data_IF_794610114185
#
_entry.id   IF_794610114185
#
_cell.length_a   1.000
_cell.length_b   1.000
_cell.length_c   1.000
_cell.angle_alpha   90.00
_cell.angle_beta   90.00
_cell.angle_gamma   90.00
#
_symmetry.space_group_name_H-M   'P 1'
#
loop_
_entity.id
_entity.type
_entity.pdbx_description
1 polymer ?
#
# COMPACT_ATOMS: atom_id res chain seq x y z
N UNK A 1 -22.85 -8.83 25.63
CA UNK A 1 -24.03 -8.78 25.35
C UNK A 1 -25.42 -9.71 24.75
N UNK A 2 -25.64 -10.30 25.04
CA UNK A 2 -26.17 -11.12 24.47
C UNK A 2 -26.65 -10.93 23.46
N UNK A 3 -26.47 -11.76 22.22
CA UNK A 3 -27.13 -11.56 20.23
C UNK A 3 -28.32 -11.78 20.65
N UNK A 4 -29.06 -11.09 19.98
CA UNK A 4 -30.86 -11.73 19.85
C UNK A 4 -30.57 -12.65 18.93
N UNK A 5 -30.84 -14.25 19.13
CA UNK A 5 -31.56 -14.70 18.16
C UNK A 5 -32.74 -14.87 17.59
N UNK A 6 -33.19 -14.02 16.80
CA UNK A 6 -34.21 -14.27 16.30
C UNK A 6 -34.26 -15.60 15.00
N UNK A 7 -35.48 -16.37 15.07
CA UNK A 7 -35.60 -18.03 14.71
C UNK A 7 -36.69 -17.46 13.93
N UNK A 8 -36.79 -17.85 12.79
CA UNK A 8 -38.23 -17.17 11.80
C UNK A 8 -37.73 -18.74 10.65
N UNK A 9 -38.49 -19.55 10.48
CA UNK A 9 -38.53 -20.86 9.98
C UNK A 9 -38.59 -20.47 8.27
N UNK A 10 -37.96 -21.85 7.73
CA UNK A 10 -37.77 -21.65 5.88
C UNK A 10 -38.98 -22.49 5.66
N UNK A 11 -39.83 -21.84 4.78
CA UNK A 11 -40.77 -22.20 4.86
C UNK A 11 -41.68 -22.05 2.95
N UNK A 12 -41.95 -22.55 2.02
CA UNK A 12 -42.12 -22.09 0.58
C UNK A 12 -43.89 -22.30 1.66
N UNK A 13 -44.32 -21.65 1.58
CA UNK A 13 -45.96 -21.46 2.09
C UNK A 13 -46.47 -19.98 1.00
N UNK A 14 -47.55 -20.71 0.09
CA UNK A 14 -47.99 -20.25 -0.67
C UNK A 14 -48.46 -19.11 0.24
N UNK A 15 -48.53 -17.66 0.32
CA UNK A 15 -49.02 -16.62 1.04
C UNK A 15 -49.80 -16.84 0.57
N UNK A 16 -51.40 -17.62 1.33
CA UNK A 16 -53.11 -16.93 0.91
C UNK A 16 -53.55 -17.51 -0.33
N UNK A 17 -54.16 -18.32 -0.47
CA UNK A 17 -55.35 -18.57 -1.16
C UNK A 17 -54.82 -19.28 -2.64
N UNK A 18 -55.34 -20.71 -2.45
CA UNK A 18 -55.02 -21.80 -3.59
C UNK A 18 -55.38 -21.25 -5.06
N UNK A 19 -54.10 -20.96 -5.24
CA UNK A 19 -54.18 -20.14 -6.71
C UNK A 19 -52.74 -19.99 -7.28
N UNK A 20 -51.98 -20.21 -6.88
CA UNK A 20 -50.43 -20.70 -7.36
C UNK A 20 -49.61 -19.57 -7.82
N UNK A 21 -50.46 -18.39 -7.98
CA UNK A 21 -49.55 -17.18 -8.55
C UNK A 21 -48.39 -16.14 -8.01
N UNK A 22 -47.92 -16.66 -6.99
CA UNK A 22 -47.03 -16.05 -6.10
C UNK A 22 -46.08 -17.18 -5.29
N UNK A 23 -44.51 -16.38 -5.51
CA UNK A 23 -43.43 -17.47 -4.84
C UNK A 23 -42.99 -16.34 -3.50
N UNK A 24 -43.00 -16.62 -2.63
CA UNK A 24 -42.47 -15.77 -1.41
C UNK A 24 -41.30 -16.67 -0.85
N UNK A 25 -40.08 -15.45 -1.11
CA UNK A 25 -39.08 -15.45 -0.33
C UNK A 25 -38.76 -15.50 1.23
N UNK A 26 -38.90 -16.31 2.29
CA UNK A 26 -38.13 -15.55 4.04
C UNK A 26 -36.70 -16.13 4.06
N UNK A 27 -36.08 -14.93 4.61
CA UNK A 27 -34.45 -15.87 4.55
C UNK A 27 -34.09 -15.14 6.45
N UNK A 28 -33.29 -16.20 6.52
CA UNK A 28 -32.95 -16.34 8.08
C UNK A 28 -31.00 -15.84 7.93
N UNK A 29 -31.07 -14.62 8.47
CA UNK A 29 -29.69 -14.62 7.98
C UNK A 29 -29.41 -13.85 9.47
N UNK A 30 -27.95 -13.86 9.39
CA UNK A 30 -27.06 -13.67 10.65
C UNK A 30 -26.27 -12.06 10.24
N UNK A 31 -26.66 -10.94 11.41
CA UNK A 31 -26.04 -9.74 10.88
C UNK A 31 -24.45 -10.02 11.22
N UNK A 32 -24.08 -8.91 10.00
CA UNK A 32 -24.53 -7.84 9.65
C UNK A 32 -25.07 -7.92 7.72
N UNK A 33 -25.37 -9.56 7.99
CA UNK A 33 -26.15 -9.87 6.18
C UNK A 33 -27.50 -9.30 5.86
N UNK A 34 -27.84 -8.72 5.22
CA UNK A 34 -29.07 -7.60 4.99
C UNK A 34 -30.14 -9.29 4.68
N UNK A 35 -31.24 -9.76 4.97
CA UNK A 35 -31.88 -10.45 4.26
C UNK A 35 -32.52 -10.48 2.93
N UNK A 36 -32.84 -9.12 2.79
CA UNK A 36 -33.16 -8.66 1.75
C UNK A 36 -32.10 -9.12 0.84
N UNK A 37 -30.76 -8.93 1.29
CA UNK A 37 -29.96 -8.80 0.06
C UNK A 37 -29.96 -10.24 -0.80
N UNK A 38 -29.80 -11.33 0.71
CA UNK A 38 -29.79 -12.86 0.14
C UNK A 38 -31.29 -13.10 -0.63
N UNK A 39 -32.24 -12.57 -0.46
CA UNK A 39 -33.48 -13.16 -0.58
C UNK A 39 -33.59 -12.31 -2.36
N UNK A 40 -32.87 -11.52 -2.38
CA UNK A 40 -32.41 -11.04 -4.08
C UNK A 40 -31.78 -11.63 -5.17
N UNK A 41 -30.39 -12.18 -4.44
CA UNK A 41 -29.94 -12.99 -4.98
C UNK A 41 -30.38 -14.38 -5.62
N UNK A 42 -31.35 -14.98 -4.21
CA UNK A 42 -32.50 -16.13 -4.84
C UNK A 42 -33.42 -15.73 -5.49
N UNK A 43 -33.88 -14.67 -5.85
CA UNK A 43 -34.71 -14.09 -6.54
C UNK A 43 -34.31 -14.04 -7.87
N UNK A 44 -32.85 -13.69 -8.01
CA UNK A 44 -32.09 -13.39 -9.56
C UNK A 44 -31.88 -14.80 -9.93
N UNK A 45 -31.18 -15.71 -8.62
CA UNK A 45 -31.00 -17.18 -9.95
C UNK A 45 -32.26 -17.91 -10.36
N UNK A 46 -33.24 -17.75 -9.05
CA UNK A 46 -34.69 -18.28 -9.85
C UNK A 46 -34.82 -17.54 -11.19
N UNK A 47 -34.69 -16.97 -11.71
CA UNK A 47 -35.16 -15.74 -13.01
C UNK A 47 -34.41 -16.16 -13.77
N UNK A 48 -32.61 -16.19 -13.53
CA UNK A 48 -31.91 -17.17 -14.16
C UNK A 48 -32.09 -18.58 -15.00
N UNK A 49 -32.26 -19.21 -14.02
CA UNK A 49 -32.72 -21.14 -13.94
C UNK A 49 -34.31 -21.02 -14.81
N UNK A 50 -35.10 -20.21 -14.42
CA UNK A 50 -36.66 -20.25 -15.35
C UNK A 50 -36.20 -19.90 -17.09
N UNK A 51 -35.11 -19.18 -17.18
CA UNK A 51 -34.53 -18.48 -18.36
C UNK A 51 -33.90 -19.26 -19.27
N UNK A 52 -32.96 -19.66 -18.44
CA UNK A 52 -31.97 -20.84 -18.84
C UNK A 52 -32.87 -22.31 -19.23
N UNK A 53 -33.96 -22.63 -18.22
CA UNK A 53 -34.80 -23.88 -18.34
C UNK A 53 -35.43 -23.95 -20.09
N UNK A 54 -36.05 -22.64 -20.19
CA UNK A 54 -36.82 -22.27 -21.45
C UNK A 54 -36.03 -22.24 -22.66
N UNK A 55 -34.61 -21.72 -22.45
CA UNK A 55 -33.86 -21.27 -23.54
C UNK A 55 -32.67 -21.65 -23.72
N UNK A 56 -31.63 -22.39 -22.58
CA UNK A 56 -30.67 -23.24 -23.18
C UNK A 56 -30.88 -24.37 -21.69
N UNK A 57 -31.41 -25.15 -21.86
CA UNK A 57 -31.94 -26.17 -20.59
C UNK A 57 -30.53 -26.71 -20.52
N UNK A 58 -29.19 -26.96 -21.53
CA UNK A 58 -28.25 -27.58 -21.25
C UNK A 58 -27.18 -26.41 -20.18
N UNK A 59 -27.78 -25.16 -19.88
CA UNK A 59 -26.54 -24.26 -19.41
C UNK A 59 -26.04 -25.14 -17.87
N UNK A 60 -24.49 -24.97 -17.55
CA UNK A 60 -24.38 -25.46 -16.56
C UNK A 60 -24.47 -24.34 -15.51
N UNK A 61 -25.36 -24.96 -14.26
CA UNK A 61 -25.75 -24.01 -13.40
C UNK A 61 -25.00 -23.39 -12.62
N UNK A 62 -23.50 -24.00 -12.83
CA UNK A 62 -22.48 -22.42 -12.04
C UNK A 62 -22.31 -21.16 -13.59
N UNK A 63 -23.04 -21.78 -14.23
CA UNK A 63 -22.74 -20.26 -15.43
C UNK A 63 -24.50 -19.13 -14.65
N UNK A 64 -24.99 -19.67 -13.59
CA UNK A 64 -26.25 -18.52 -13.57
C UNK A 64 -25.92 -18.04 -12.68
N UNK A 65 -25.99 -16.08 -13.15
CA UNK A 65 -25.76 -15.14 -12.63
C UNK A 65 -26.46 -15.29 -11.49
N UNK A 66 -25.56 -14.92 -10.02
CA UNK A 66 -26.47 -14.99 -8.95
C UNK A 66 -26.35 -13.23 -8.48
N UNK A 67 -25.72 -12.31 -9.07
CA UNK A 67 -25.53 -10.78 -8.58
C UNK A 67 -26.74 -10.09 -9.19
N UNK A 68 -27.64 -9.35 -8.83
CA UNK A 68 -28.50 -8.46 -9.42
C UNK A 68 -27.66 -7.71 -10.36
N UNK A 69 -27.83 -7.49 -11.75
CA UNK A 69 -27.37 -6.03 -12.54
C UNK A 69 -26.97 -5.09 -11.99
N UNK A 70 -27.22 -4.70 -11.52
CA UNK A 70 -26.41 -3.25 -10.61
C UNK A 70 -25.54 -3.36 -9.51
N UNK A 71 -25.63 -4.55 -8.84
CA UNK A 71 -24.47 -4.62 -7.58
C UNK A 71 -23.50 -5.45 -8.59
N UNK A 72 -23.91 -5.91 -9.60
CA UNK A 72 -22.86 -6.23 -10.53
C UNK A 72 -21.62 -5.54 -11.12
N UNK A 73 -22.56 -4.42 -11.86
CA UNK A 73 -21.69 -2.97 -12.33
C UNK A 73 -21.37 -2.26 -11.46
N UNK A 74 -21.51 -2.03 -9.93
CA UNK A 74 -21.05 -1.64 -8.94
C UNK A 74 -19.52 -2.32 -8.34
N UNK A 75 -19.87 -3.49 -8.20
CA UNK A 75 -18.64 -4.25 -7.41
C UNK A 75 -17.50 -4.25 -9.15
N UNK A 76 -17.88 -4.41 -9.86
CA UNK A 76 -16.90 -4.79 -11.43
C UNK A 76 -16.46 -3.70 -12.13
N UNK A 77 -17.77 -2.35 -12.13
CA UNK A 77 -17.34 -1.54 -12.61
C UNK A 77 -16.86 -0.17 -12.17
N UNK A 78 -18.17 -0.13 -10.65
CA UNK A 78 -17.53 1.50 -10.10
C UNK A 78 -16.94 1.47 -9.20
N UNK A 79 -16.29 0.38 -8.20
CA UNK A 79 -15.42 0.20 -7.66
C UNK A 79 -13.91 -0.32 -8.01
N UNK A 80 -14.11 -0.20 -9.87
CA UNK A 80 -12.50 -0.38 -10.21
C UNK A 80 -12.61 1.18 -11.41
N UNK A 81 -13.28 1.77 -11.02
CA UNK A 81 -13.15 3.13 -11.71
C UNK A 81 -11.93 3.86 -11.44
N UNK A 82 -11.03 3.45 -11.45
CA UNK A 82 -9.93 3.97 -10.69
C UNK A 82 -8.39 4.59 -11.50
N UNK A 83 -8.46 4.25 -12.91
CA UNK A 83 -8.39 5.12 -14.36
C UNK A 83 -7.82 6.50 -13.70
N UNK A 84 -6.29 6.80 -13.03
CA UNK A 84 -5.51 7.95 -13.12
C UNK A 84 -4.38 8.79 -14.07
N UNK A 85 -4.20 9.65 -14.20
CA UNK A 85 -3.06 10.08 -15.18
C UNK A 85 -1.78 9.38 -13.80
N UNK A 86 -1.21 8.44 -14.18
CA UNK A 86 0.34 8.24 -13.85
C UNK A 86 0.93 8.35 -14.50
N UNK A 87 2.21 9.11 -14.06
CA UNK A 87 3.55 9.51 -14.92
C UNK A 87 4.16 8.31 -15.24
N UNK A 88 3.71 7.00 -16.18
CA UNK A 88 4.36 5.46 -16.05
C UNK A 88 5.43 5.65 -16.70
N UNK A 89 5.74 6.73 -17.41
CA UNK A 89 7.03 6.65 -18.25
C UNK A 89 8.01 7.43 -17.77
N UNK A 90 8.12 6.83 -16.58
CA UNK A 90 9.37 8.35 -15.88
C UNK A 90 9.87 6.35 -14.72
N UNK A 91 11.16 6.33 -14.61
CA UNK A 91 11.60 5.64 -12.85
C UNK A 91 11.36 6.71 -12.23
N UNK A 92 11.55 5.94 -10.81
CA UNK A 92 10.97 6.43 -9.53
C UNK A 92 12.32 7.57 -9.37
N UNK A 93 13.62 7.60 -9.56
CA UNK A 93 14.64 8.12 -9.07
C UNK A 93 14.49 9.59 -10.25
N UNK A 94 13.91 9.55 -11.34
CA UNK A 94 14.26 10.68 -12.39
C UNK A 94 12.65 11.53 -11.37
N UNK A 95 11.88 10.95 -11.00
CA UNK A 95 11.00 12.13 -10.35
C UNK A 95 11.93 12.99 -9.27
N UNK A 96 12.56 11.93 -7.74
CA UNK A 96 13.15 12.47 -7.13
C UNK A 96 14.45 13.75 -7.74
N UNK A 97 15.29 13.51 -8.80
CA UNK A 97 15.91 14.47 -10.01
C UNK A 97 15.04 15.69 -10.36
N UNK A 98 14.01 15.93 -10.76
CA UNK A 98 13.03 16.30 -10.68
C UNK A 98 12.62 17.07 -9.10
N UNK A 99 12.79 17.12 -8.28
CA UNK A 99 12.60 17.75 -7.03
C UNK A 99 13.98 18.07 -6.33
N UNK A 100 14.88 17.51 -7.00
CA UNK A 100 16.25 18.47 -6.61
C UNK A 100 16.19 19.29 -7.56
N UNK A 101 15.79 19.48 -8.85
CA UNK A 101 16.00 20.55 -9.82
C UNK A 101 15.23 21.76 -9.29
N UNK A 102 13.97 21.39 -9.05
CA UNK A 102 13.18 22.40 -8.75
C UNK A 102 13.36 23.28 -7.00
N UNK A 103 14.14 22.55 -5.75
CA UNK A 103 14.75 22.76 -4.82
C UNK A 103 15.86 22.52 -4.07
N UNK A 104 17.01 22.21 -4.58
CA UNK A 104 18.23 21.77 -4.39
C UNK A 104 18.65 22.16 -2.67
N UNK A 105 18.35 23.37 -2.18
CA UNK A 105 18.79 23.77 -1.00
C UNK A 105 17.63 23.07 -0.09
N UNK A 106 16.30 22.70 -0.27
CA UNK A 106 15.52 21.95 0.38
C UNK A 106 15.53 21.03 0.83
N UNK A 107 15.49 20.93 2.39
CA UNK A 107 15.96 19.45 3.79
C UNK A 107 14.98 18.44 3.25
N UNK A 108 15.66 17.33 2.94
CA UNK A 108 15.22 16.15 2.17
C UNK A 108 15.36 14.90 2.75
N UNK A 109 16.19 15.18 3.96
CA UNK A 109 16.49 13.95 5.00
C UNK A 109 16.77 14.39 6.09
N UNK A 110 16.48 13.89 7.91
CA UNK A 110 16.87 14.34 8.96
C UNK A 110 17.43 12.82 9.53
N UNK A 111 18.06 12.84 9.68
CA UNK A 111 18.45 11.47 11.21
C UNK A 111 19.47 12.11 11.98
N UNK A 112 18.99 12.25 13.12
CA UNK A 112 19.32 13.04 14.66
C UNK A 112 19.76 14.41 14.27
N UNK A 113 20.74 14.61 14.64
CA UNK A 113 21.19 16.38 14.51
C UNK A 113 21.93 16.59 12.50
N UNK A 114 22.06 15.43 11.89
CA UNK A 114 22.22 15.21 10.30
C UNK A 114 21.03 15.97 9.80
N UNK A 115 20.92 16.92 8.88
CA UNK A 115 20.26 17.52 7.46
C UNK A 115 21.39 17.01 6.43
N UNK A 116 20.16 16.93 5.26
CA UNK A 116 20.59 17.16 4.02
C UNK A 116 19.94 17.50 3.44
N UNK A 117 20.40 18.30 2.54
CA UNK A 117 19.49 19.01 1.39
C UNK A 117 19.00 18.36 0.22
N UNK A 118 17.80 18.19 -0.44
CA UNK A 118 17.95 17.55 -2.00
C UNK A 118 19.59 17.71 -2.50
N UNK A 119 20.27 18.65 -3.07
CA UNK A 119 21.41 19.05 -3.31
C UNK A 119 22.54 17.68 -3.22
N UNK A 120 22.78 17.56 -1.82
CA UNK A 120 23.52 16.99 -1.28
C UNK A 120 23.21 15.91 -1.38
N UNK A 121 21.96 15.36 -0.70
CA UNK A 121 21.79 13.70 -1.02
C UNK A 121 21.60 13.14 -2.42
N UNK A 122 20.91 13.84 -3.55
CA UNK A 122 20.95 13.81 -4.87
C UNK A 122 22.38 13.57 -5.63
N UNK A 123 23.49 14.37 -4.63
CA UNK A 123 25.17 13.98 -4.90
C UNK A 123 25.77 13.28 -4.84
N UNK A 124 25.51 12.78 -3.01
CA UNK A 124 25.94 11.41 -2.37
C UNK A 124 25.67 10.30 -3.80
N UNK A 125 24.39 10.19 -3.71
CA UNK A 125 23.76 9.38 -4.69
C UNK A 125 24.26 9.35 -5.60
N UNK A 126 24.73 10.48 -6.55
CA UNK A 126 25.28 9.92 -8.06
C UNK A 126 26.46 9.50 -7.73
N UNK A 127 27.52 9.93 -7.31
CA UNK A 127 28.67 9.49 -6.64
C UNK A 127 29.13 8.11 -6.90
N UNK A 128 27.90 7.66 -5.55
CA UNK A 128 28.01 6.12 -5.59
C UNK A 128 27.21 5.23 -6.32
N UNK A 129 26.35 6.05 -7.63
CA UNK A 129 25.66 5.35 -8.74
C UNK A 129 26.48 4.99 -10.11
N UNK A 130 27.58 6.26 -9.89
CA UNK A 130 28.48 6.40 -11.20
C UNK A 130 29.80 4.74 -10.61
N UNK A 131 29.69 4.85 -9.72
CA UNK A 131 30.38 3.65 -8.68
C UNK A 131 29.96 2.34 -9.18
N UNK A 132 28.67 2.43 -8.71
CA UNK A 132 27.65 1.22 -9.36
C UNK A 132 27.92 0.59 -10.22
N UNK A 133 27.76 1.34 -11.22
CA UNK A 133 27.83 1.57 -13.00
C UNK A 133 29.25 1.24 -13.45
N UNK A 134 30.46 1.35 -12.19
CA UNK A 134 31.54 0.92 -13.06
C UNK A 134 31.88 -0.47 -12.40
N UNK A 135 31.46 -0.68 -11.21
CA UNK A 135 31.36 -1.94 -10.77
C UNK A 135 30.28 -3.38 -11.54
N UNK A 136 29.90 -2.52 -12.34
CA UNK A 136 28.56 -3.25 -14.03
C UNK A 136 27.66 -3.89 -13.38
N UNK A 137 26.84 -2.94 -12.44
CA UNK A 137 25.55 -2.68 -12.20
C UNK A 137 24.65 -2.42 -13.78
N UNK A 138 23.59 -3.28 -13.77
CA UNK A 138 22.59 -3.02 -15.03
C UNK A 138 20.97 -3.24 -14.50
N UNK A 139 20.04 -2.81 -15.43
CA UNK A 139 18.98 -3.13 -15.19
C UNK A 139 18.78 -4.19 -15.34
N UNK A 140 17.40 -4.73 -14.57
CA UNK A 140 16.85 -5.81 -13.77
C UNK A 140 17.85 -6.29 -12.53
N UNK A 141 19.03 -6.42 -12.50
CA UNK A 141 20.27 -6.60 -11.50
C UNK A 141 19.84 -6.93 -9.80
N UNK A 142 19.98 -7.42 -9.29
CA UNK A 142 19.17 -7.15 -7.65
C UNK A 142 20.82 -6.82 -7.32
N UNK A 143 20.52 -5.52 -6.38
CA UNK A 143 21.46 -5.49 -5.57
C UNK A 143 21.12 -5.22 -4.27
N UNK A 144 21.85 -6.02 -3.75
CA UNK A 144 21.65 -6.40 -2.27
C UNK A 144 21.62 -4.91 -1.51
N UNK A 145 21.21 -4.76 -0.25
CA UNK A 145 21.33 -3.62 0.94
C UNK A 145 21.11 -3.74 1.99
N UNK A 146 22.02 -4.16 2.96
CA UNK A 146 21.75 -4.66 4.48
C UNK A 146 22.51 -3.60 5.07
N UNK A 147 21.98 -2.79 5.68
CA UNK A 147 22.41 -1.26 6.62
C UNK A 147 21.17 -1.30 8.02
N UNK A 148 21.86 -0.31 8.92
CA UNK A 148 21.26 0.10 9.50
C UNK A 148 20.48 1.18 9.02
N UNK A 149 19.33 1.64 9.66
CA UNK A 149 18.89 3.04 9.52
C UNK A 149 19.58 4.41 9.25
N UNK A 150 20.16 4.93 8.37
CA UNK A 150 21.22 6.12 8.12
C UNK A 150 20.63 6.63 7.09
N UNK A 151 21.32 8.33 6.93
CA UNK A 151 21.77 8.81 5.35
C UNK A 151 21.97 7.35 4.59
N UNK A 152 23.52 7.17 5.08
CA UNK A 152 24.00 6.30 3.78
C UNK A 152 23.37 4.93 3.27
N UNK A 153 22.01 4.31 4.05
CA UNK A 153 20.72 3.59 3.87
C UNK A 153 20.10 4.32 2.68
N UNK A 154 20.05 5.61 2.73
CA UNK A 154 18.78 6.57 1.28
C UNK A 154 19.73 6.60 0.56
N UNK A 155 20.77 6.69 0.26
CA UNK A 155 21.84 7.44 -0.22
C UNK A 155 22.37 6.32 -1.12
N UNK A 156 22.33 4.83 -0.77
CA UNK A 156 22.31 3.30 -0.80
C UNK A 156 21.64 2.91 -2.34
N UNK A 157 20.05 3.57 -1.65
CA UNK A 157 18.60 3.10 -2.23
C UNK A 157 18.77 3.64 -3.41
N UNK A 158 18.77 5.49 -3.57
CA UNK A 158 19.03 5.96 -4.46
C UNK A 158 19.41 5.54 -5.49
N UNK A 159 21.12 5.81 -4.96
CA UNK A 159 22.13 5.04 -6.02
C UNK A 159 22.00 3.74 -6.46
N UNK A 160 21.28 2.34 -6.43
CA UNK A 160 21.17 2.02 -7.31
C UNK A 160 20.17 1.85 -7.40
N UNK A 161 19.17 2.88 -7.58
CA UNK A 161 17.73 2.87 -8.68
C UNK A 161 18.64 3.71 -10.13
N UNK A 162 19.43 4.83 -8.97
CA UNK A 162 20.14 5.58 -10.48
C UNK A 162 21.61 5.15 -11.16
N UNK A 163 21.71 3.77 -10.77
CA UNK A 163 22.44 3.04 -11.47
C UNK A 163 21.70 1.72 -12.39
N UNK A 164 20.37 2.01 -12.40
CA UNK A 164 19.94 1.08 -12.93
C UNK A 164 19.50 -0.55 -12.17
N UNK A 165 20.17 -0.74 -11.10
CA UNK A 165 19.69 -1.89 -10.10
C UNK A 165 18.86 -1.63 -9.72
N UNK A 166 17.79 -2.94 -9.25
CA UNK A 166 17.06 -3.12 -8.41
C UNK A 166 17.11 -3.40 -6.59
N UNK A 167 16.91 -2.76 -5.83
CA UNK A 167 17.50 -2.67 -4.66
C UNK A 167 16.91 -4.15 -4.14
N UNK A 168 17.75 -4.50 -3.03
CA UNK A 168 17.26 -5.69 -2.58
C UNK A 168 17.52 -5.52 -1.40
N UNK A 169 16.32 -5.38 -0.11
CA UNK A 169 16.55 -4.80 1.02
C UNK A 169 16.63 -5.89 1.95
N UNK A 170 17.92 -5.94 2.76
CA UNK A 170 18.03 -7.00 4.08
C UNK A 170 17.78 -5.94 5.37
N UNK A 171 17.22 -6.45 5.87
CA UNK A 171 17.34 -6.38 7.84
C UNK A 171 18.00 -7.20 8.23
N UNK A 172 19.17 -6.18 8.97
CA UNK A 172 20.61 -6.75 10.03
C UNK A 172 19.89 -7.83 11.03
N UNK A 173 18.24 -7.01 11.58
CA UNK A 173 18.01 -7.71 12.74
C UNK A 173 17.52 -8.96 12.78
N UNK A 174 17.15 -9.48 11.02
CA UNK A 174 17.18 -10.92 10.73
C UNK A 174 17.72 -11.94 11.11
N UNK A 175 17.65 -13.05 11.96
CA UNK A 175 18.43 -13.87 11.74
C UNK A 175 19.28 -14.64 10.54
N UNK A 176 20.44 -14.63 10.82
CA UNK A 176 21.74 -14.84 9.75
C UNK A 176 21.11 -16.05 8.57
N UNK A 177 20.51 -17.07 9.15
CA UNK A 177 19.61 -17.81 8.23
C UNK A 177 18.94 -17.47 7.11
N UNK A 178 17.90 -16.62 7.42
CA UNK A 178 16.68 -16.07 6.70
C UNK A 178 17.75 -15.15 6.00
N UNK A 179 18.34 -13.98 6.40
CA UNK A 179 19.57 -13.47 5.42
C UNK A 179 20.12 -14.47 4.39
N UNK A 180 21.12 -15.32 4.63
CA UNK A 180 21.75 -16.39 3.74
C UNK A 180 20.65 -16.91 2.70
N UNK A 181 19.40 -17.41 2.88
CA UNK A 181 18.25 -17.74 2.02
C UNK A 181 17.99 -17.15 1.25
N UNK A 182 17.90 -15.67 1.81
CA UNK A 182 17.47 -14.62 0.43
C UNK A 182 18.52 -14.25 -0.54
N UNK A 183 19.61 -14.40 0.23
CA UNK A 183 20.64 -14.17 -0.70
C UNK A 183 21.19 -15.29 -1.95
N UNK A 184 20.96 -16.50 -1.35
CA UNK A 184 21.09 -17.29 -1.63
C UNK A 184 19.64 -17.79 -3.50
N UNK A 185 18.47 -17.25 -3.00
CA UNK A 185 17.64 -17.29 -3.58
C UNK A 185 17.91 -15.91 -4.66
N UNK A 186 17.92 -14.75 -4.47
CA UNK A 186 18.16 -13.97 -5.15
C UNK A 186 19.39 -13.87 -5.91
N UNK A 187 20.53 -14.74 -5.57
CA UNK A 187 21.78 -14.51 -5.99
C UNK A 187 22.19 -13.02 -6.14
N UNK A 188 22.27 -12.46 -5.95
CA UNK A 188 22.89 -10.76 -5.95
C UNK A 188 24.26 -11.26 -6.10
N UNK A 189 24.78 -9.93 -7.31
CA UNK A 189 26.28 -9.56 -7.47
C UNK A 189 27.28 -8.96 -6.70
N UNK A 190 26.71 -7.82 -5.98
CA UNK A 190 26.20 -6.94 -4.96
C UNK A 190 26.16 -6.79 -3.81
N UNK A 191 26.62 -6.36 -2.97
CA UNK A 191 26.42 -5.55 -1.65
C UNK A 191 26.47 -4.90 -1.05
N UNK A 192 25.63 -3.46 -0.81
CA UNK A 192 25.92 -2.07 0.02
C UNK A 192 25.71 -2.70 1.07
N UNK A 193 26.68 -2.46 2.44
CA UNK A 193 26.84 -2.73 3.62
C UNK A 193 27.11 -1.66 4.77
N UNK A 194 26.99 -1.94 6.17
CA UNK A 194 27.24 -1.04 6.75
C UNK A 194 28.21 -2.29 7.51
N UNK A 195 29.06 -2.14 9.26
CA UNK A 195 29.50 -2.81 9.86
C UNK A 195 28.12 -4.18 10.34
N UNK A 196 26.89 -3.24 11.05
CA UNK A 196 26.04 -4.47 11.07
C UNK A 196 25.15 -5.30 10.35
N UNK A 197 25.32 -4.78 8.73
CA UNK A 197 25.15 -5.74 8.23
C UNK A 197 25.84 -6.60 7.59
N UNK A 198 27.06 -6.45 7.89
CA UNK A 198 28.42 -7.37 7.66
C UNK A 198 28.25 -8.35 8.33
N UNK A 199 28.06 -8.08 9.88
CA UNK A 199 27.66 -8.82 10.88
C UNK A 199 26.82 -10.07 11.01
N UNK A 200 25.83 -9.07 10.29
CA UNK A 200 24.39 -10.02 10.55
C UNK A 200 24.43 -11.37 9.21
N UNK A 201 25.02 -10.75 8.58
CA UNK A 201 25.59 -12.00 6.93
C UNK A 201 26.66 -12.85 7.25
N UNK A 202 27.25 -12.23 7.86
CA UNK A 202 28.45 -13.30 8.50
C UNK A 202 29.70 -13.29 7.00
N UNK A 203 30.76 -14.27 7.24
CA UNK A 203 31.52 -14.22 5.70
C UNK A 203 31.08 -15.35 5.12
N UNK A 204 30.29 -16.08 5.04
CA UNK A 204 29.98 -16.88 4.32
C UNK A 204 29.49 -16.44 3.38
N UNK A 205 28.85 -15.44 3.59
CA UNK A 205 27.19 -15.27 2.33
C UNK A 205 27.92 -14.16 1.69
N UNK A 206 29.27 -13.54 2.16
CA UNK A 206 30.13 -12.76 1.56
C UNK A 206 31.08 -12.92 0.59
N UNK A 207 31.46 -14.19 0.38
CA UNK A 207 32.48 -14.86 -0.57
C UNK A 207 32.19 -14.27 -1.86
N UNK A 208 30.95 -14.76 -2.45
CA UNK A 208 30.87 -14.69 -4.00
C UNK A 208 30.61 -13.20 -4.04
N UNK A 209 30.25 -12.31 -3.59
CA UNK A 209 29.86 -10.62 -3.59
C UNK A 209 30.48 -9.92 -3.32
N UNK A 210 30.46 -8.73 -4.55
CA UNK A 210 31.48 -7.44 -4.49
C UNK A 210 30.81 -6.69 -3.29
N UNK A 211 31.45 -6.23 -2.11
CA UNK A 211 30.75 -5.85 -1.21
C UNK A 211 31.48 -4.33 -1.04
N UNK A 212 30.13 -3.21 -0.83
CA UNK A 212 30.84 -1.92 -0.67
C UNK A 212 30.20 -1.28 0.09
N UNK A 213 31.16 -0.75 1.13
CA UNK A 213 31.30 -0.30 2.34
C UNK A 213 30.74 0.69 2.75
N UNK A 214 29.36 1.11 3.24
CA UNK A 214 28.96 2.93 2.96
C UNK A 214 29.75 3.69 4.28
N UNK A 215 30.39 2.84 5.44
CA UNK A 215 30.86 3.46 6.37
C UNK A 215 32.51 4.11 5.83
N UNK A 216 32.71 3.85 5.53
CA UNK A 216 34.16 4.35 4.62
C UNK A 216 34.71 5.76 4.56
N UNK A 217 35.33 6.48 5.85
CA UNK A 217 35.86 7.43 6.08
C UNK A 217 36.43 8.49 4.71
N UNK A 218 36.89 7.69 3.44
CA UNK A 218 37.73 7.68 2.22
C UNK A 218 36.93 6.97 1.35
N UNK A 219 35.68 7.03 0.70
CA UNK A 219 34.51 5.96 0.10
C UNK A 219 35.66 6.22 -1.48
N UNK A 220 36.20 5.25 -2.54
CA UNK A 220 36.64 5.39 -3.31
C UNK A 220 35.56 5.61 -4.45
N UNK A 221 34.51 6.47 -4.32
CA UNK A 221 33.75 6.58 -5.30
C UNK A 221 33.84 8.24 -4.90
N UNK A 222 34.52 8.85 -3.59
CA UNK A 222 34.58 10.31 -3.21
C UNK A 222 34.85 11.32 -4.23
N UNK A 223 35.36 10.58 -5.37
CA UNK A 223 35.66 11.72 -6.94
C UNK A 223 34.85 11.39 -7.68
N UNK A 224 33.94 10.18 -7.36
CA UNK A 224 33.26 10.21 -9.07
C UNK A 224 32.20 11.63 -9.48
N UNK A 225 31.71 11.27 -10.35
CA UNK A 225 30.88 12.81 -11.07
C UNK A 225 29.73 12.46 -10.00
N UNK A 226 28.93 14.35 -9.58
CA UNK A 226 28.11 14.36 -8.99
C UNK A 226 26.84 14.31 -9.59
N UNK A 227 26.96 14.44 -10.68
CA UNK A 227 25.93 15.01 -12.19
C UNK A 227 24.86 13.33 -12.00
N UNK A 228 23.88 13.57 -12.27
CA UNK A 228 22.65 12.51 -12.35
C UNK A 228 23.09 11.29 -13.67
N UNK A 229 23.38 10.09 -13.55
CA UNK A 229 23.55 9.07 -14.55
C UNK A 229 22.68 9.25 -15.50
N UNK A 230 23.27 9.34 -16.83
CA UNK A 230 21.94 9.84 -18.16
C UNK A 230 21.35 7.83 -17.74
N UNK A 231 19.69 7.80 -17.67
CA UNK A 231 19.25 6.51 -17.55
C UNK A 231 18.93 6.36 -18.98
N UNK A 232 19.18 6.93 -20.05
CA UNK A 232 19.17 6.07 -21.62
C UNK A 232 20.47 5.70 -22.04
N UNK A 233 21.29 6.20 -21.19
CA UNK A 233 23.00 5.52 -21.46
C UNK A 233 22.93 4.04 -20.75
N UNK A 234 22.12 4.16 -19.78
CA UNK A 234 22.15 2.74 -19.28
C UNK A 234 21.07 1.81 -19.64
N UNK A 235 20.52 2.35 -20.80
CA UNK A 235 18.98 1.48 -21.29
C UNK A 235 17.88 1.21 -20.42
N UNK A 236 17.93 1.92 -19.16
CA UNK A 236 17.07 1.82 -18.33
C UNK A 236 15.57 2.75 -19.01
N UNK A 237 14.89 1.72 -18.13
CA UNK A 237 13.29 2.25 -18.32
C UNK A 237 12.07 2.27 -17.68
N UNK A 238 11.26 2.49 -17.53
CA UNK A 238 9.94 2.26 -16.44
C UNK A 238 9.93 0.81 -15.99
N UNK A 239 10.04 -0.45 -16.67
CA UNK A 239 9.13 -1.56 -17.08
C UNK A 239 10.63 -2.57 -16.23
N UNK A 240 11.55 -1.63 -16.07
CA UNK A 240 13.03 -2.87 -15.23
C UNK A 240 12.45 -2.46 -13.81
N UNK A 241 13.06 -3.25 -13.26
CA UNK A 241 12.95 -3.66 -11.32
C UNK A 241 13.29 -2.52 -11.07
N UNK A 242 12.74 -2.09 -9.98
CA UNK A 242 12.90 -1.08 -8.87
C UNK A 242 13.42 -1.77 -7.77
N UNK A 243 12.75 -3.06 -7.28
CA UNK A 243 13.22 -3.46 -6.16
C UNK A 243 12.99 -4.99 -6.40
N UNK A 244 13.22 -5.97 -5.09
CA UNK A 244 12.97 -7.27 -4.42
C UNK A 244 12.45 -7.30 -3.41
N UNK A 245 11.40 -7.49 -3.22
CA UNK A 245 11.17 -7.68 -1.51
C UNK A 245 10.70 -9.25 -1.28
N UNK A 246 11.65 -9.70 -0.14
CA UNK A 246 11.12 -10.82 0.58
C UNK A 246 10.33 -10.78 1.49
N UNK A 247 8.80 -11.91 1.26
CA UNK A 247 7.80 -11.75 1.76
C UNK A 247 7.94 -13.65 2.41
N UNK A 248 7.03 -13.63 3.54
CA UNK A 248 7.33 -15.20 4.22
C UNK A 248 6.15 -15.80 3.75
N UNK A 249 6.48 -16.64 2.20
CA UNK A 249 5.69 -17.89 1.33
C UNK A 249 4.86 -18.87 2.26
N UNK A 250 3.88 -18.96 1.77
CA UNK A 250 2.79 -20.10 2.39
C UNK A 250 3.49 -21.53 2.56
N UNK A 251 4.42 -21.75 1.67
CA UNK A 251 5.39 -23.22 1.87
C UNK A 251 6.90 -23.09 2.82
N UNK A 252 6.83 -21.91 3.47
CA UNK A 252 8.09 -21.32 4.84
C UNK A 252 9.44 -21.06 4.02
N UNK A 253 9.81 -20.93 2.83
CA UNK A 253 10.71 -21.02 1.66
C UNK A 253 10.54 -19.19 1.44
N UNK A 254 10.94 -18.22 1.68
CA UNK A 254 11.02 -16.77 1.37
C UNK A 254 10.65 -16.56 -0.24
N UNK A 255 9.60 -15.81 -0.78
CA UNK A 255 9.59 -15.50 -2.17
C UNK A 255 10.06 -14.17 -2.40
N UNK A 256 10.63 -14.01 -3.59
CA UNK A 256 11.04 -12.39 -3.72
C UNK A 256 9.80 -11.67 -4.84
N UNK A 257 9.17 -10.87 -4.39
CA UNK A 257 8.16 -9.97 -5.24
C UNK A 257 9.35 -8.90 -6.27
N UNK A 258 9.31 -8.95 -7.53
CA UNK A 258 9.75 -8.32 -8.30
C UNK A 258 8.88 -6.96 -8.48
N UNK A 259 9.43 -5.76 -8.59
CA UNK A 259 8.70 -4.85 -8.77
C UNK A 259 9.61 -3.33 -9.72
N UNK A 260 8.58 -3.58 -10.64
CA UNK A 260 8.99 -2.50 -11.45
C UNK A 260 8.89 -0.90 -11.56
N UNK A 261 9.79 -0.44 -11.94
CA UNK A 261 9.69 1.31 -11.53
C UNK A 261 8.57 2.14 -12.10
N UNK A 262 7.39 1.50 -13.36
CA UNK A 262 6.08 1.82 -13.45
C UNK A 262 4.91 1.56 -12.87
N UNK A 263 5.99 0.66 -11.75
CA UNK A 263 4.55 0.35 -10.83
C UNK A 263 3.83 1.54 -10.11
N UNK A 264 2.29 0.76 -10.38
CA UNK A 264 1.18 2.03 -10.52
C UNK A 264 0.85 1.87 -8.99
N UNK A 265 0.79 2.68 -7.62
CA UNK A 265 0.17 2.65 -6.15
C UNK A 265 -0.72 3.34 -6.72
N UNK A 266 -2.24 3.02 -7.09
CA UNK A 266 -3.22 3.94 -7.15
C UNK A 266 -3.31 4.61 -5.38
N UNK A 267 -2.97 3.96 -4.75
CA UNK A 267 -2.95 4.14 -2.95
C UNK A 267 -2.21 5.88 -2.71
N UNK A 268 -1.57 5.51 -3.62
CA UNK A 268 -0.45 7.16 -3.46
C UNK A 268 -0.67 8.31 -4.22
N UNK A 269 -1.59 8.18 -4.98
CA UNK A 269 -2.19 9.28 -5.84
C UNK A 269 -3.29 9.53 -5.11
N UNK A 270 -3.84 9.07 -4.58
CA UNK A 270 -5.64 9.14 -3.80
C UNK A 270 -5.17 9.63 -2.22
N UNK A 271 -4.36 8.96 -1.54
CA UNK A 271 -3.39 9.22 -0.30
C UNK A 271 -3.42 10.83 -0.19
N UNK A 272 -2.63 11.56 -1.69
CA UNK A 272 -2.12 13.18 -1.44
C UNK A 272 -3.74 13.72 -1.01
N UNK A 273 -4.91 13.05 -1.83
CA UNK A 273 -6.23 14.03 -2.41
C UNK A 273 -6.84 14.02 -1.10
N UNK A 274 -6.71 12.72 -0.28
CA UNK A 274 -6.89 12.15 1.11
C UNK A 274 -6.67 13.23 2.08
N UNK A 275 -5.07 13.24 2.01
CA UNK A 275 -4.20 13.83 3.07
C UNK A 275 -4.15 15.45 2.79
N UNK A 276 -4.70 16.11 1.86
CA UNK A 276 -4.89 17.41 1.97
C UNK A 276 -3.05 17.81 1.72
N UNK A 277 -2.09 17.08 1.36
CA UNK A 277 -0.87 16.85 1.02
C UNK A 277 -0.76 18.20 -0.40
N UNK A 278 -0.72 19.08 -0.10
CA UNK A 278 -1.10 19.80 -1.47
C UNK A 278 0.06 21.18 -1.17
N UNK A 279 1.20 21.30 -0.13
CA UNK A 279 1.86 22.96 -0.05
C UNK A 279 2.59 23.16 1.20
N UNK A 280 2.68 21.75 1.72
CA UNK A 280 3.91 21.95 2.90
C UNK A 280 4.84 20.82 3.16
N UNK A 281 5.67 21.58 3.52
CA UNK A 281 7.08 20.39 4.33
C UNK A 281 6.49 19.08 5.10
N UNK A 282 6.18 17.84 4.72
CA UNK A 282 6.10 16.96 5.12
C UNK A 282 6.82 15.42 5.65
N UNK A 283 6.97 15.53 7.15
CA UNK A 283 7.85 14.98 7.78
C UNK A 283 7.19 13.23 7.80
N UNK A 284 7.66 12.29 6.93
CA UNK A 284 7.61 10.76 6.69
C UNK A 284 8.08 10.49 8.01
N UNK A 285 7.46 8.98 8.76
CA UNK A 285 8.52 8.05 9.64
C UNK A 285 8.25 6.99 9.08
N UNK A 286 9.46 6.49 9.02
CA UNK A 286 9.94 4.66 8.60
C UNK A 286 10.03 3.88 9.79
N UNK A 287 8.95 3.70 10.13
CA UNK A 287 9.17 2.33 11.47
C UNK A 287 9.67 1.12 10.58
N UNK A 288 11.04 0.32 10.89
CA UNK A 288 11.48 -0.69 10.99
C UNK A 288 11.47 -1.62 9.43
N UNK A 289 10.67 -0.97 8.28
CA UNK A 289 10.59 -1.53 7.35
C UNK A 289 11.48 -0.73 6.27
N UNK A 290 12.23 -1.40 5.77
CA UNK A 290 12.95 -0.81 4.36
C UNK A 290 12.06 -1.08 3.41
N UNK A 291 10.54 -0.35 3.25
CA UNK A 291 9.43 -0.22 2.37
C UNK A 291 9.71 1.26 2.30
N UNK A 292 11.03 1.72 1.48
CA UNK A 292 11.05 3.19 1.50
C UNK A 292 10.47 4.02 0.21
N UNK A 293 10.29 2.81 -0.68
CA UNK A 293 9.63 3.34 -2.45
C UNK A 293 8.21 4.19 -2.02
N UNK A 294 7.63 3.24 -0.99
CA UNK A 294 5.90 4.15 -1.35
C UNK A 294 5.94 5.75 -0.62
N UNK A 295 6.96 5.85 0.31
CA UNK A 295 6.99 6.81 1.30
C UNK A 295 8.05 8.12 0.37
N UNK A 296 8.65 7.45 -0.70
CA UNK A 296 9.71 8.80 -1.09
C UNK A 296 8.80 8.55 -2.40
N UNK A 297 7.81 7.72 -2.99
CA UNK A 297 7.50 8.15 -4.39
C UNK A 297 6.21 9.75 -3.82
N UNK A 298 5.91 9.16 -2.80
CA UNK A 298 4.51 10.01 -2.35
C UNK A 298 5.30 11.79 -1.56
N UNK A 299 6.23 11.84 -1.19
CA UNK A 299 6.66 13.09 -0.47
C UNK A 299 7.69 14.07 -2.21
N UNK A 300 8.09 12.82 -2.73
CA UNK A 300 8.80 13.79 -4.01
C UNK A 300 7.83 14.39 -5.12
N UNK A 301 6.79 14.01 -4.67
CA UNK A 301 5.50 15.16 -5.43
C UNK A 301 5.11 16.28 -4.65
N UNK A 302 4.90 16.84 -3.75
CA UNK A 302 4.47 17.94 -3.28
C UNK A 302 5.46 19.15 -3.64
N UNK A 303 4.96 19.92 -4.04
CA UNK A 303 5.35 21.45 -4.53
C UNK A 303 6.85 22.19 -4.10
N UNK A 304 7.00 21.75 -2.60
CA UNK A 304 8.02 22.38 -1.95
C UNK A 304 8.70 21.24 -1.50
N UNK A 305 9.03 19.67 -2.16
CA UNK A 305 9.10 19.01 -1.15
C UNK A 305 8.84 18.11 -0.08
N UNK A 306 9.16 16.86 0.39
CA UNK A 306 9.03 16.04 1.82
C UNK A 306 10.19 16.37 1.96
N UNK A 307 10.29 15.80 3.12
CA UNK A 307 11.22 16.09 4.49
C UNK A 307 11.04 14.64 4.99
N UNK A 308 12.12 13.65 4.40
CA UNK A 308 12.51 11.93 5.22
C UNK A 308 13.35 11.72 6.49
N UNK A 309 12.27 11.89 7.57
CA UNK A 309 12.94 11.66 8.93
C UNK A 309 13.17 10.56 9.43
N UNK A 310 14.52 10.11 9.16
CA UNK A 310 14.87 8.46 9.91
C UNK A 310 14.85 8.96 11.22
N UNK A 311 14.08 7.91 12.46
CA UNK A 311 14.21 7.91 13.72
C UNK A 311 14.13 5.85 14.08
N UNK A 312 14.49 6.20 15.37
CA UNK A 312 14.97 4.75 15.36
C UNK A 312 13.62 4.62 16.32
N UNK A 313 13.36 5.27 17.21
CA UNK A 313 11.95 5.77 18.17
C UNK A 313 11.12 6.66 17.91
N UNK A 314 9.71 6.70 18.05
CA UNK A 314 9.01 8.07 17.66
C UNK A 314 9.38 8.79 18.90
N UNK A 315 9.27 9.00 19.81
CA UNK A 315 9.12 10.05 20.83
C UNK A 315 10.96 11.14 20.29
N UNK A 316 11.58 10.33 19.68
CA UNK A 316 12.84 11.44 18.83
C UNK A 316 12.36 12.67 18.07
N UNK A 317 11.08 12.36 17.95
CA UNK A 317 10.45 13.33 16.40
C UNK A 317 10.02 14.81 17.30
N UNK A 318 9.81 15.16 18.34
CA UNK A 318 9.00 16.38 19.03
C UNK A 318 9.42 17.34 18.42
N UNK A 319 10.16 17.71 17.60
CA UNK A 319 10.66 19.13 17.08
C UNK A 319 10.22 19.36 15.37
N UNK A 320 9.52 18.70 14.95
CA UNK A 320 9.12 18.56 13.50
C UNK A 320 7.18 19.41 13.51
N UNK A 321 7.60 19.94 12.63
CA UNK A 321 5.94 21.57 13.20
C UNK A 321 4.80 20.98 12.85
N UNK A 322 5.11 19.76 11.44
CA UNK A 322 4.01 19.19 10.44
C UNK A 322 4.17 17.98 10.16
N UNK A 323 3.97 16.36 10.66
CA UNK A 323 4.03 15.75 10.80
C UNK A 323 2.92 14.48 10.36
N UNK A 324 3.41 13.87 9.11
CA UNK A 324 2.54 12.47 8.54
C UNK A 324 3.09 10.94 8.69
N UNK A 325 2.61 10.14 9.47
CA UNK A 325 2.87 8.99 9.91
C UNK A 325 2.56 7.94 8.70
N UNK A 326 3.20 7.91 7.62
CA UNK A 326 3.09 7.85 6.30
C UNK A 326 3.01 5.94 6.16
N UNK A 327 3.44 5.23 7.60
CA UNK A 327 3.35 4.01 7.39
C UNK A 327 4.04 3.46 9.06
N UNK A 328 2.83 2.80 9.56
CA UNK A 328 2.72 1.91 10.41
C UNK A 328 2.40 0.85 10.72
N UNK A 329 2.67 -0.05 11.68
CA UNK A 329 1.28 -1.69 11.82
C UNK A 329 0.24 -1.02 12.92
N UNK A 330 -0.88 -1.59 13.69
CA UNK A 330 -1.70 -1.66 14.31
C UNK A 330 -0.72 -1.88 15.50
N UNK A 331 0.06 -3.20 15.68
CA UNK A 331 0.70 -3.07 16.78
C UNK A 331 1.86 -2.06 17.07
N UNK A 332 2.90 -1.69 16.41
CA UNK A 332 3.91 -0.34 16.43
C UNK A 332 2.51 1.37 17.00
N UNK A 333 1.93 1.28 16.41
CA UNK A 333 1.13 2.55 16.65
C UNK A 333 0.17 2.45 18.10
N UNK A 334 -0.20 1.06 18.33
CA UNK A 334 -0.72 0.65 19.30
C UNK A 334 0.43 0.73 20.99
N UNK A 335 2.07 0.63 20.66
CA UNK A 335 2.98 0.66 21.53
C UNK A 335 3.46 1.84 21.74
N UNK A 336 3.37 3.13 20.81
CA UNK A 336 3.39 4.65 21.03
C UNK A 336 2.21 5.01 21.32
N UNK A 337 0.60 4.62 21.37
CA UNK A 337 0.04 5.24 21.84
C UNK A 337 -0.21 5.11 23.51
N UNK A 338 -0.35 3.49 23.84
CA UNK A 338 0.38 3.07 25.17
C UNK A 338 1.41 4.00 25.85
N UNK A 339 2.31 4.59 25.31
CA UNK A 339 3.44 5.29 25.92
C UNK A 339 3.30 6.73 25.74
N UNK A 340 2.14 7.31 25.20
CA UNK A 340 1.75 8.57 24.90
C UNK A 340 2.81 9.57 24.08
N UNK A 341 3.56 8.14 23.14
CA UNK A 341 4.51 9.09 22.35
C UNK A 341 4.10 9.35 20.50
N UNK A 342 3.20 9.43 20.57
CA UNK A 342 2.44 9.55 19.27
C UNK A 342 2.78 11.64 19.30
N UNK A 343 3.75 11.36 18.01
CA UNK A 343 4.13 13.14 18.35
C UNK A 343 2.36 13.69 17.95
N UNK A 344 2.66 15.68 18.74
CA UNK A 344 1.29 16.14 18.65
C UNK A 344 1.31 16.98 17.49
N UNK A 345 2.06 17.11 16.56
CA UNK A 345 1.93 17.47 15.17
C UNK A 345 1.37 16.57 13.97
N UNK A 346 1.21 15.26 14.43
CA UNK A 346 0.97 14.23 13.59
C UNK A 346 -0.81 14.34 13.13
N UNK A 347 -0.62 14.85 11.87
CA UNK A 347 -1.73 14.87 11.17
C UNK A 347 -2.96 13.83 10.28
N UNK A 348 -2.27 12.82 9.64
CA UNK A 348 -2.38 11.31 9.08
C UNK A 348 -1.43 10.36 9.98
N UNK A 349 -1.93 8.83 9.93
CA UNK A 349 -1.30 7.84 10.21
C UNK A 349 -1.64 7.11 9.22
N UNK A 350 -1.20 6.50 8.40
CA UNK A 350 -1.53 5.38 7.69
C UNK A 350 -1.06 4.18 8.09
N UNK A 351 -2.17 2.93 8.61
CA UNK A 351 -1.97 1.86 9.27
C UNK A 351 -1.90 0.51 8.30
N UNK A 352 -1.14 -0.39 8.24
CA UNK A 352 -1.48 -1.47 7.45
C UNK A 352 -0.58 -2.46 7.85
N UNK A 353 -0.50 -3.92 6.92
CA UNK A 353 0.23 -5.06 7.70
C UNK A 353 -0.66 -6.02 8.73
N UNK A 354 -1.55 -5.44 9.46
CA UNK A 354 -2.06 -6.44 10.31
C UNK A 354 -3.76 -5.69 10.41
N UNK A 355 -4.34 -6.81 11.50
CA UNK A 355 -5.56 -6.62 11.20
C UNK A 355 -5.80 -5.23 12.50
N UNK A 356 -6.57 -4.51 12.06
CA UNK A 356 -7.25 -2.88 12.44
C UNK A 356 -7.96 -2.85 13.29
N UNK A 357 -8.50 -2.86 14.52
CA UNK A 357 -9.88 -3.01 15.52
C UNK A 357 -10.28 -1.54 16.08
N UNK A 358 -11.38 -1.47 16.15
CA UNK A 358 -12.04 -0.08 16.22
C UNK A 358 -11.32 0.81 17.30
N UNK A 359 -11.15 -0.71 18.44
CA UNK A 359 -10.79 0.24 19.94
C UNK A 359 -9.59 1.08 19.54
N UNK A 360 -8.24 0.42 18.49
CA UNK A 360 -7.18 0.72 18.68
C UNK A 360 -7.24 2.13 17.73
N UNK A 361 -8.35 2.16 16.84
CA UNK A 361 -8.49 3.69 16.08
C UNK A 361 -9.10 4.47 16.88
N UNK A 362 -9.79 4.38 17.87
CA UNK A 362 -10.39 5.48 18.82
C UNK A 362 -9.30 5.78 19.84
N UNK A 363 -8.49 5.13 20.74
CA UNK A 363 -7.18 5.32 21.08
C UNK A 363 -5.93 6.09 20.61
N UNK A 364 -6.27 6.11 19.06
CA UNK A 364 -5.54 6.92 18.38
C UNK A 364 -5.48 8.09 17.68
N UNK A 365 -7.23 8.21 17.77
CA UNK A 365 -7.67 9.54 17.92
C UNK A 365 -7.77 10.44 18.80
N UNK A 366 -8.13 9.40 20.09
CA UNK A 366 -8.13 10.47 21.18
C UNK A 366 -6.74 10.92 21.90
N UNK A 367 -5.38 10.15 21.02
CA UNK A 367 -4.17 10.52 21.69
C UNK A 367 -3.70 11.65 20.49
N UNK A 368 -4.26 12.07 19.80
CA UNK A 368 -3.51 12.73 18.59
C UNK A 368 -4.31 13.42 18.34
N UNK A 369 -3.69 14.97 17.65
CA UNK A 369 -4.41 15.88 16.53
C UNK A 369 -4.98 15.21 15.18
N UNK A 370 -4.77 14.05 15.15
CA UNK A 370 -5.21 13.03 13.68
C UNK A 370 -6.78 13.75 13.16
N UNK A 371 -7.14 14.26 11.96
CA UNK A 371 -7.72 14.01 10.95
C UNK A 371 -8.58 12.94 10.30
N UNK A 372 -7.53 12.10 10.20
CA UNK A 372 -7.62 10.95 9.17
C UNK A 372 -6.67 9.90 9.80
N UNK A 373 -7.28 8.28 9.39
CA UNK A 373 -6.61 7.20 9.15
C UNK A 373 -6.63 6.57 8.22
N UNK A 374 -5.71 5.88 7.70
CA UNK A 374 -5.86 5.16 6.07
C UNK A 374 -5.82 3.70 6.28
N UNK A 375 -6.29 3.00 6.14
CA UNK A 375 -5.94 1.49 6.12
C UNK A 375 -5.80 0.95 4.72
N UNK A 376 -4.22 0.24 4.24
CA UNK A 376 -4.38 -0.07 3.16
C UNK A 376 -4.07 -1.69 2.89
N UNK A 377 -4.25 -2.42 1.84
CA UNK A 377 -3.59 -4.06 1.76
C UNK A 377 -2.90 -4.38 0.59
N UNK A 378 -2.37 -6.07 0.57
CA UNK A 378 -0.91 -5.76 -0.10
C UNK A 378 -1.49 -6.48 -1.26
N UNK A 379 -1.03 -5.79 -2.53
CA UNK A 379 -0.58 -6.12 -4.04
C UNK A 379 0.77 -5.27 -4.16
N UNK A 380 1.69 -5.31 -3.75
CA UNK A 380 3.11 -4.49 -3.89
C UNK A 380 2.62 -2.79 -3.17
N UNK A 381 3.19 -2.74 -1.73
CA UNK A 381 3.00 -1.77 -1.10
C UNK A 381 0.75 -1.76 -0.46
N UNK A 382 0.14 -0.68 -1.62
CA UNK A 382 -1.51 -1.00 -1.16
C UNK A 382 -2.18 -0.92 -2.46
N UNK A 383 -2.94 -2.04 -2.55
CA UNK A 383 -4.06 -2.06 -3.57
C UNK A 383 -5.63 -1.31 -3.06
N UNK A 384 -6.13 -1.40 -2.04
CA UNK A 384 -7.18 -0.54 -1.28
C UNK A 384 -6.86 0.48 -0.33
N UNK A 385 -7.91 0.89 -0.47
CA UNK A 385 -7.66 1.91 1.40
C UNK A 385 -8.96 2.70 1.45
N UNK A 386 -9.03 2.86 2.93
CA UNK A 386 -10.59 3.30 3.98
C UNK A 386 -9.84 4.88 4.34
N UNK A 387 -10.55 5.88 3.95
CA UNK A 387 -10.12 7.20 4.97
C UNK A 387 -11.14 7.16 5.87
N UNK A 388 -11.01 7.02 7.47
CA UNK A 388 -11.51 7.34 8.31
C UNK A 388 -11.36 8.66 9.11
N UNK A 389 -12.03 10.00 8.86
CA UNK A 389 -12.12 10.96 9.92
C UNK A 389 -12.37 10.59 11.08
N UNK A 390 -11.78 11.92 11.97
CA UNK A 390 -12.40 12.11 13.69
C UNK A 390 -13.74 12.17 13.38
N UNK A 391 -14.48 11.45 14.14
CA UNK A 391 -15.98 11.80 14.84
C UNK A 391 -16.57 11.02 14.31
N UNK A 392 -16.68 10.26 12.82
CA UNK A 392 -17.24 9.49 11.87
C UNK A 392 -17.17 7.96 12.51
N UNK A 393 -18.20 7.42 12.21
CA UNK A 393 -18.41 5.79 12.13
C UNK A 393 -17.22 5.19 12.13
N UNK A 394 -16.47 4.50 12.79
CA UNK A 394 -14.89 3.83 12.93
C UNK A 394 -15.37 2.48 11.98
N UNK A 395 -14.78 1.88 11.10
CA UNK A 395 -15.24 0.58 10.24
C UNK A 395 -14.04 -0.13 10.15
N UNK A 396 -14.45 -1.66 10.66
CA UNK A 396 -13.39 -3.02 10.62
C UNK A 396 -12.82 -3.29 9.72
N UNK A 397 -13.92 -3.27 8.51
CA UNK A 397 -14.21 -4.57 7.22
C UNK A 397 -13.03 -3.47 6.38
N UNK A 398 -12.65 -4.46 5.55
CA UNK A 398 -11.63 -4.59 4.24
C UNK A 398 -12.78 -3.94 3.21
N UNK A 399 -12.06 -2.94 2.34
CA UNK A 399 -13.05 -2.36 1.14
C UNK A 399 -13.96 -1.22 1.41
N UNK A 400 -14.76 -0.69 0.70
CA UNK A 400 -15.78 0.65 0.73
C UNK A 400 -16.55 -0.16 1.34
N UNK A 401 -16.67 0.63 2.55
CA UNK A 401 -18.27 -0.19 3.36
C UNK A 401 -19.39 0.33 2.62
N UNK A 402 -20.29 -0.34 3.34
CA UNK A 402 -22.08 -0.25 1.90
C UNK A 402 -22.66 0.80 2.33
N UNK A 403 -21.81 1.82 2.93
CA UNK A 403 -22.27 3.45 3.56
C UNK A 403 -23.89 4.01 2.28
N UNK A 404 -23.51 3.47 0.81
CA UNK A 404 -24.47 3.72 0.06
C UNK A 404 -25.67 3.26 -0.41
N UNK A 405 -25.68 2.12 0.07
CA UNK A 405 -26.73 1.09 0.06
C UNK A 405 -28.08 1.65 0.87
N UNK A 406 -28.01 2.32 2.38
CA UNK A 406 -29.32 2.58 2.68
C UNK A 406 -30.45 3.78 2.17
N UNK A 407 -29.98 4.41 1.27
CA UNK A 407 -30.87 5.49 0.54
C UNK A 407 -31.26 5.14 -0.86
N UNK A 408 -31.57 3.74 -1.51
CA UNK A 408 -31.81 4.00 -2.82
C UNK A 408 -33.63 4.18 -2.37
N UNK A 409 -34.40 5.17 -2.89
CA UNK A 409 -35.44 5.94 -2.44
C UNK A 409 -36.39 4.92 -2.65
N UNK A 410 -36.38 3.84 -1.76
CA UNK A 410 -38.26 2.99 -1.79
C UNK A 410 -39.31 3.61 -1.58
N UNK A 411 -39.66 4.09 -3.19
CA UNK A 411 -40.75 5.30 -2.64
C UNK A 411 -41.35 5.45 -4.77
N UNK A 412 -41.76 4.25 -5.35
CA UNK A 412 -43.05 4.87 -5.73
C UNK A 412 -44.33 3.65 -5.89
N UNK A 413 -45.52 3.26 -5.37
CA UNK A 413 -46.36 2.95 -5.51
C UNK A 413 -46.86 2.88 -6.93
N UNK A 414 -46.80 1.90 -8.16
CA UNK A 414 -47.49 1.68 -8.92
C UNK A 414 -48.82 0.84 -8.73
N UNK A 415 -50.04 1.72 -8.39
CA UNK A 415 -51.08 1.26 -8.48
C UNK A 415 -51.57 1.27 -10.35
N UNK A 416 -51.22 0.15 -10.65
CA UNK A 416 -51.85 -0.08 -12.26
C UNK A 416 -53.62 -0.05 -12.13
N UNK A 417 -53.94 1.02 -12.08
CA UNK A 417 -55.80 1.13 -12.57
C UNK A 417 -56.36 -0.12 -13.60
N UNK A 418 -57.12 -0.78 -13.47
CA UNK A 418 -56.97 -1.17 -14.76
C UNK A 418 -57.70 -0.85 -15.34
N UNK A 419 -57.49 -0.10 -16.88
CA UNK A 419 -58.11 -0.17 -18.45
C UNK A 419 -59.46 -1.53 -18.65
N UNK A 420 -60.62 -1.05 -18.41
CA UNK A 420 -61.40 -1.70 -18.82
C UNK A 420 -61.30 -1.83 -20.22
N UNK A 421 -61.55 -2.60 -21.25
CA UNK A 421 -61.81 -2.45 -22.66
C UNK A 421 -63.37 -1.85 -22.62
N UNK A 422 -63.71 -1.49 -23.79
CA UNK A 422 -65.35 -0.72 -24.13
C UNK A 422 -65.38 -0.15 -25.73
N UNK A 423 -65.15 -0.50 -26.64
CA UNK A 423 -65.48 0.57 -27.84
C UNK A 423 -65.13 -0.30 -29.53
#
# INVERSE_FOLDING_TARGET
MAGQRGAHQLSADPVGGDSGEALGLTAQVVEPISADRVCGYMQQVLEQLAEALEHAPNRPVRNLDILPAAERSYLLEDLNRTAADYPSERCIHELFEQQVRRAPEAVALVHEDEELSYGELNARANRLAHHLIALGVRPDQPVAICLERSPAMVVGLLAILKAGGAYLPLDPAYPSARLRQIVEDAAPRRLLCDAAGRAALGPEALVDLTVVDLETATPAWADQSADDPDPRALGLSPRHLAYVIYTSGSTGTPKGVMVEHQHREPAALEQRRICGIRDQPHAVFLPRSVLICPSMSASLRCRQGGTLYLVEDAPGAGSAPWMSLDHTVPSAIAALVDKQAVPASTRVINLAGERLKADLIERVFESSGLCKSVRSFETTTYSTWICMPRGEAVVETIGPSDRQHADLPSGRSWSAGAVRGGG
#
